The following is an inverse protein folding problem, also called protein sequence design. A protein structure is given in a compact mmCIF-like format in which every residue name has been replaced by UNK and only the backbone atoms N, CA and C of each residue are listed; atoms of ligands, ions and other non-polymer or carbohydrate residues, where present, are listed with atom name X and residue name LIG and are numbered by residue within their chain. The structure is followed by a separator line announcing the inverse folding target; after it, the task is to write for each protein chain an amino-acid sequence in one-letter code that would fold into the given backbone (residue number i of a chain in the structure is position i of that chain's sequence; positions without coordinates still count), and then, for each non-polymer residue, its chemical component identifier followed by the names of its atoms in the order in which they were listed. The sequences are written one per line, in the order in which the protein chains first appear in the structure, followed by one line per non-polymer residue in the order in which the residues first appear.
data_IF_276597399733
#
_entry.id   IF_276597399733
#
_cell.length_a   1.000
_cell.length_b   1.000
_cell.length_c   1.000
_cell.angle_alpha   90.00
_cell.angle_beta   90.00
_cell.angle_gamma   90.00
#
_symmetry.space_group_name_H-M   'P 1'
#
loop_
_entity.id
_entity.type
_entity.pdbx_description
1 polymer ?
#
# COMPACT_ATOMS: atom_id res chain seq x y z
N UNK A 1 11.55 -0.38 -7.62
CA UNK A 1 11.27 0.45 -8.91
C UNK A 1 12.20 2.06 -8.82
N UNK A 2 12.45 2.19 -10.50
CA UNK A 2 13.42 3.21 -10.33
C UNK A 2 12.55 4.37 -10.22
N UNK A 3 13.45 5.48 -10.13
CA UNK A 3 12.98 7.21 -9.46
C UNK A 3 12.06 7.37 -10.20
N UNK A 4 12.29 7.50 -11.57
CA UNK A 4 11.26 7.75 -12.34
C UNK A 4 10.02 7.56 -12.69
N UNK A 5 9.64 5.83 -13.17
CA UNK A 5 8.76 4.76 -12.11
C UNK A 5 8.07 5.47 -11.69
N UNK A 6 8.27 5.72 -10.32
CA UNK A 6 7.86 5.82 -8.79
C UNK A 6 7.40 7.76 -8.90
N UNK A 7 7.58 7.95 -9.89
CA UNK A 7 7.00 9.55 -9.96
C UNK A 7 6.09 9.81 -10.91
N UNK A 8 6.07 8.62 -11.97
CA UNK A 8 4.91 8.35 -12.93
C UNK A 8 3.63 7.81 -12.00
N UNK A 9 4.17 6.59 -11.09
CA UNK A 9 3.33 6.18 -10.27
C UNK A 9 2.54 7.47 -9.17
N UNK A 10 3.46 8.02 -8.36
CA UNK A 10 2.75 9.04 -7.90
C UNK A 10 1.89 9.77 -8.61
N UNK A 11 2.31 10.11 -9.70
CA UNK A 11 1.53 11.43 -10.70
C UNK A 11 0.00 10.63 -10.61
N UNK A 12 -0.10 9.07 -11.29
CA UNK A 12 -1.09 8.53 -11.12
C UNK A 12 -1.68 8.44 -10.26
N UNK A 13 -1.54 7.98 -9.00
CA UNK A 13 -2.50 8.23 -7.47
C UNK A 13 -2.72 9.85 -7.29
N UNK A 14 -2.09 10.53 -7.40
CA UNK A 14 -2.33 12.17 -7.60
C UNK A 14 -3.78 12.40 -8.59
N UNK A 15 -3.81 12.02 -9.95
CA UNK A 15 -4.79 12.08 -10.71
C UNK A 15 -6.35 11.03 -10.33
N UNK A 16 -5.86 9.85 -10.24
CA UNK A 16 -6.95 8.79 -10.06
C UNK A 16 -6.90 8.22 -8.56
N UNK A 17 -6.55 8.92 -7.70
CA UNK A 17 -6.27 8.08 -6.41
C UNK A 17 -5.86 6.40 -6.30
N UNK A 18 -6.45 5.87 -5.10
CA UNK A 18 -5.70 4.51 -5.14
C UNK A 18 -6.87 3.91 -5.76
N UNK A 19 -7.03 3.38 -6.81
CA UNK A 19 -7.88 2.25 -7.17
C UNK A 19 -7.61 0.94 -6.71
N UNK A 20 -6.56 0.36 -6.46
CA UNK A 20 -6.38 -1.13 -5.78
C UNK A 20 -6.12 -0.87 -4.45
N UNK A 21 -6.63 -1.35 -3.83
CA UNK A 21 -7.02 -1.35 -1.49
C UNK A 21 -5.35 -1.82 -1.74
N UNK A 22 -5.02 -1.33 0.11
CA UNK A 22 -3.82 -1.83 0.28
C UNK A 22 -4.06 -3.26 0.96
N UNK A 23 -3.05 -4.38 0.73
CA UNK A 23 -3.49 -5.06 1.76
C UNK A 23 -3.22 -5.38 3.08
N UNK A 24 -4.38 -5.45 4.49
CA UNK A 24 -3.50 -5.21 5.88
C UNK A 24 -4.08 -6.25 6.33
N UNK A 25 -3.12 -6.44 7.40
CA UNK A 25 -3.57 -7.86 8.22
C UNK A 25 -3.50 -6.91 9.52
N UNK A 26 -4.58 -7.50 10.47
CA UNK A 26 -5.09 -6.64 11.60
C UNK A 26 -5.35 -4.92 11.66
N UNK A 27 -5.32 -4.44 10.23
CA UNK A 27 -5.60 -2.87 10.21
C UNK A 27 -4.64 -2.13 10.24
N UNK A 28 -3.07 -2.64 10.74
CA UNK A 28 -2.11 -1.90 10.78
C UNK A 28 -0.80 -2.61 10.30
N UNK A 29 -1.07 -3.76 9.85
CA UNK A 29 0.59 -4.36 9.18
C UNK A 29 0.01 -4.10 7.42
N UNK A 30 0.69 -3.44 6.98
CA UNK A 30 0.73 -3.45 5.36
C UNK A 30 1.33 -5.21 4.93
N UNK A 31 0.51 -5.84 4.24
CA UNK A 31 0.91 -7.38 3.25
C UNK A 31 1.26 -6.80 1.98
N UNK A 32 0.14 -6.25 1.09
CA UNK A 32 0.59 -5.54 -0.01
C UNK A 32 0.34 -4.19 -0.40
N UNK A 33 0.96 -3.79 -0.94
CA UNK A 33 0.72 -1.80 -1.29
C UNK A 33 1.50 -1.38 -1.02
N UNK A 34 2.90 -1.42 -0.43
CA UNK A 34 4.41 -0.49 0.55
C UNK A 34 4.11 0.32 -0.92
N UNK A 35 4.17 -0.02 -2.30
CA UNK A 35 4.24 1.35 -2.96
C UNK A 35 3.10 2.01 -2.90
N UNK A 36 2.06 1.66 -3.27
CA UNK A 36 0.64 2.68 -3.23
C UNK A 36 0.32 3.49 -1.79
N UNK A 37 0.99 2.89 -0.39
CA UNK A 37 0.87 3.88 0.88
C UNK A 37 2.51 4.79 0.59
N UNK A 38 3.16 4.57 0.49
CA UNK A 38 4.60 5.54 0.11
C UNK A 38 3.63 6.64 -0.93
N UNK A 39 3.07 6.13 -2.19
CA UNK A 39 2.99 6.90 -3.08
C UNK A 39 1.90 8.35 -2.49
N UNK A 40 1.05 7.53 -1.56
CA UNK A 40 -0.26 8.14 -0.92
C UNK A 40 0.06 8.66 0.02
N UNK A 41 1.23 8.31 0.60
CA UNK A 41 1.38 8.90 2.26
C UNK A 41 2.88 10.62 1.90
N UNK A 42 3.29 10.41 -0.06
CA UNK A 42 4.14 11.70 -0.42
C UNK A 42 2.77 12.78 -0.64
N UNK A 43 1.92 12.13 -1.24
CA UNK A 43 0.53 12.76 -1.47
C UNK A 43 0.16 13.50 -0.39
N UNK A 44 0.17 13.53 1.00
CA UNK A 44 -0.48 13.74 1.87
C UNK A 44 -1.91 13.53 2.13
N UNK A 45 -2.45 12.11 1.57
CA UNK A 45 -3.55 11.95 1.71
C UNK A 45 -3.73 11.07 2.83
N UNK A 46 -4.91 11.60 3.50
CA UNK A 46 -5.14 11.36 4.87
C UNK A 46 -5.73 10.01 4.78
N UNK A 47 -6.21 9.92 3.65
CA UNK A 47 -6.95 8.05 4.28
C UNK A 47 -7.49 7.48 2.84
N UNK A 48 -6.77 5.96 2.77
CA UNK A 48 -6.46 5.53 1.41
C UNK A 48 -7.68 3.97 1.70
N UNK A 49 -7.95 3.38 0.92
CA UNK A 49 -8.47 2.37 0.86
C UNK A 49 -7.80 1.30 1.45
N UNK A 50 -8.27 0.23 2.06
CA UNK A 50 -7.91 -0.66 2.83
C UNK A 50 -8.78 -1.95 2.74
N UNK A 51 -8.12 -3.43 2.90
CA UNK A 51 -8.96 -4.24 2.84
C UNK A 51 -8.23 -5.35 3.43
N UNK A 52 -9.01 -6.90 4.30
CA UNK A 52 -8.21 -7.36 4.53
C UNK A 52 -7.36 -8.57 4.43
N UNK A 53 -6.11 -8.82 4.27
CA UNK A 53 -5.07 -9.33 3.54
C UNK A 53 -5.91 -11.10 3.73
N UNK A 54 -5.86 -12.02 2.36
CA UNK A 54 -6.24 -12.98 2.80
C UNK A 54 -4.84 -14.06 3.17
N UNK A 55 -4.73 -13.76 4.38
CA UNK A 55 -4.09 -15.16 5.28
C UNK A 55 -5.00 -16.18 6.02
N UNK A 56 -4.50 -17.11 5.69
CA UNK A 56 -5.22 -18.23 5.93
C UNK A 56 -4.78 -18.11 7.78
N UNK A 57 -5.75 -19.12 8.31
CA UNK A 57 -5.81 -19.20 9.69
C UNK A 57 -4.67 -18.90 10.43
N UNK A 58 -3.75 -19.71 10.03
CA UNK A 58 -2.26 -19.81 10.11
C UNK A 58 -1.63 -17.97 10.25
N UNK A 59 -1.45 -17.95 11.34
CA UNK A 59 -0.81 -16.28 11.85
C UNK A 59 0.42 -16.60 11.25
N UNK A 60 0.57 -14.99 10.47
CA UNK A 60 1.67 -14.68 9.22
C UNK A 60 2.75 -14.87 10.13
N UNK A 61 3.96 -15.35 9.65
CA UNK A 61 5.16 -15.94 10.27
C UNK A 61 5.93 -14.09 9.85
N UNK A 62 5.84 -13.45 10.46
CA UNK A 62 6.42 -12.07 10.34
C UNK A 62 7.89 -12.19 10.35
N UNK A 63 9.05 -12.42 9.16
CA UNK A 63 10.77 -12.50 9.45
C UNK A 63 10.91 -10.97 9.17
N UNK A 64 11.61 -10.40 10.13
CA UNK A 64 12.26 -9.26 10.22
C UNK A 64 14.01 -9.60 9.82
N UNK A 65 14.41 -9.00 9.17
CA UNK A 65 16.25 -9.26 8.05
C UNK A 65 16.75 -7.72 8.41
#
# INVERSE_FOLDING_TARGET
MPRDQFAEFVADIQERGVLVPIEVIAGDTILDGRTRWMAAKKLGLRHVPVVAAPVNDTHPVIYML
#
